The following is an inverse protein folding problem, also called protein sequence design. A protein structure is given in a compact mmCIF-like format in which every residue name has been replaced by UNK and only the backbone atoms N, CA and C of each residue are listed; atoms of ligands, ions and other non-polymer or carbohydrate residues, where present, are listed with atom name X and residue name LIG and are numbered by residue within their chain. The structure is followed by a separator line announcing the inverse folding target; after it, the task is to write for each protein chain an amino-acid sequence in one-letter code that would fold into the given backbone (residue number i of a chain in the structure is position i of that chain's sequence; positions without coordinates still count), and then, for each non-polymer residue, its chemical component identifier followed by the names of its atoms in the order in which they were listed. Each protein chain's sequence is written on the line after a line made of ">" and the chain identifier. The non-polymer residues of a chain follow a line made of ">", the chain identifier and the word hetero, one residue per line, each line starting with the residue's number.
data_IF_843636757049
#
_entry.id   IF_843636757049
#
_cell.length_a   1.000
_cell.length_b   1.000
_cell.length_c   1.000
_cell.angle_alpha   90.00
_cell.angle_beta   90.00
_cell.angle_gamma   90.00
#
_symmetry.space_group_name_H-M   'P 1'
#
loop_
_entity.id
_entity.type
_entity.pdbx_description
1 polymer ?
#
# COMPACT_ATOMS: atom_id res chain seq x y z
N UNK A 1 24.44 -7.95 -14.23
CA UNK A 1 23.98 -8.15 -12.17
C UNK A 1 24.89 -8.69 -11.35
N UNK A 2 24.91 -10.29 -11.82
CA UNK A 2 26.16 -10.96 -11.23
C UNK A 2 27.11 -10.01 -10.95
N UNK A 3 27.81 -9.88 -12.08
CA UNK A 3 29.42 -9.48 -12.65
C UNK A 3 29.54 -8.04 -11.77
N UNK A 4 28.58 -7.12 -11.20
CA UNK A 4 28.78 -6.34 -10.68
C UNK A 4 28.68 -6.62 -9.16
N UNK A 5 27.79 -6.90 -8.75
CA UNK A 5 27.97 -7.45 -7.35
C UNK A 5 29.13 -8.19 -7.12
N UNK A 6 29.78 -9.01 -7.83
CA UNK A 6 31.26 -9.66 -7.58
C UNK A 6 32.25 -8.84 -7.54
N UNK A 7 31.95 -7.49 -8.59
CA UNK A 7 33.00 -6.48 -8.52
C UNK A 7 33.92 -6.22 -7.24
N UNK A 8 34.95 -5.98 -6.68
CA UNK A 8 35.58 -6.06 -5.67
C UNK A 8 35.51 -4.77 -5.24
N UNK A 9 34.91 -3.48 -5.94
CA UNK A 9 34.63 -2.09 -6.11
C UNK A 9 33.37 -1.85 -5.01
N UNK A 10 32.43 -3.02 -5.33
CA UNK A 10 31.23 -2.56 -4.40
C UNK A 10 31.43 -3.23 -2.97
N UNK A 11 31.00 -2.33 -1.91
CA UNK A 11 30.80 -2.66 -0.71
C UNK A 11 29.83 -2.63 -0.19
N UNK A 12 28.75 -1.91 -0.80
CA UNK A 12 27.26 -1.96 -0.26
C UNK A 12 26.42 -1.19 -1.48
N UNK A 13 25.24 -2.43 -1.39
CA UNK A 13 24.03 -2.88 -2.18
C UNK A 13 23.01 -2.21 -1.48
N UNK A 14 21.80 -1.08 -2.31
CA UNK A 14 20.71 -1.05 -2.03
C UNK A 14 20.02 -1.76 -2.85
N UNK A 15 18.86 -2.77 -2.53
CA UNK A 15 17.87 -3.14 -3.09
C UNK A 15 16.24 -3.10 -2.86
N UNK A 16 15.72 -2.44 -3.89
CA UNK A 16 14.20 -2.49 -3.93
C UNK A 16 13.64 -3.68 -5.13
N UNK A 17 12.87 -4.33 -4.20
CA UNK A 17 11.88 -5.63 -5.21
C UNK A 17 11.83 -6.47 -3.92
N UNK A 18 11.72 -8.16 -4.99
CA UNK A 18 11.39 -9.48 -3.92
C UNK A 18 12.20 -9.85 -2.96
N UNK A 19 11.62 -10.43 -2.09
CA UNK A 19 12.48 -10.82 -0.53
C UNK A 19 13.22 -11.95 -1.54
N UNK A 20 13.02 -12.58 -2.36
CA UNK A 20 13.72 -13.57 -3.35
C UNK A 20 14.84 -13.44 -3.66
N UNK A 21 14.64 -12.04 -4.63
CA UNK A 21 15.71 -11.19 -5.24
C UNK A 21 16.92 -11.02 -4.33
N UNK A 22 16.68 -10.28 -2.99
CA UNK A 22 17.56 -9.93 -1.99
C UNK A 22 18.35 -10.81 -1.59
N UNK A 23 17.66 -12.25 -1.21
CA UNK A 23 18.41 -13.55 -0.68
C UNK A 23 19.45 -13.80 -1.97
N UNK A 24 18.94 -13.95 -2.89
CA UNK A 24 19.73 -14.28 -4.27
C UNK A 24 20.92 -12.58 -4.72
N UNK A 25 20.79 -11.23 -4.03
CA UNK A 25 21.57 -10.84 -4.12
C UNK A 25 22.59 -11.17 -2.86
N UNK A 26 22.67 -11.55 -2.00
CA UNK A 26 23.28 -11.48 -0.85
C UNK A 26 23.97 -12.68 -0.61
N UNK A 27 23.24 -14.43 -1.55
CA UNK A 27 23.90 -15.48 -1.83
C UNK A 27 25.24 -14.97 -3.02
N UNK A 28 25.11 -14.02 -3.45
CA UNK A 28 26.18 -13.40 -4.77
C UNK A 28 27.33 -13.01 -4.01
N UNK A 29 26.85 -11.77 -3.00
CA UNK A 29 28.06 -11.26 -2.48
C UNK A 29 28.40 -12.71 -1.60
N UNK A 30 27.64 -12.90 -0.75
CA UNK A 30 28.61 -14.45 -0.07
C UNK A 30 29.69 -15.04 -1.39
N UNK A 31 29.38 -15.40 -2.23
CA UNK A 31 30.00 -16.19 -2.74
C UNK A 31 31.46 -15.23 -3.74
N UNK A 32 31.53 -13.63 -3.41
CA UNK A 32 32.48 -13.28 -3.97
C UNK A 32 33.35 -12.67 -2.92
N UNK A 33 32.75 -13.02 -1.81
CA UNK A 33 33.34 -12.58 -0.62
C UNK A 33 33.62 -13.70 0.81
N UNK A 34 34.50 -14.97 0.07
CA UNK A 34 34.17 -16.25 1.05
C UNK A 34 34.78 -16.03 2.13
N UNK A 35 35.54 -15.00 2.85
CA UNK A 35 36.20 -14.68 4.06
C UNK A 35 35.24 -14.28 4.99
N UNK A 36 34.42 -13.43 4.60
CA UNK A 36 32.96 -12.48 5.08
C UNK A 36 32.20 -13.51 5.89
N UNK A 37 32.39 -13.23 7.15
CA UNK A 37 30.50 -13.96 7.90
C UNK A 37 29.39 -13.70 7.14
N UNK A 38 28.60 -14.50 7.21
CA UNK A 38 27.17 -14.13 6.59
C UNK A 38 26.55 -12.73 7.40
N UNK A 39 26.59 -12.60 8.79
CA UNK A 39 26.30 -11.39 9.01
C UNK A 39 26.62 -10.22 8.81
N UNK A 40 28.21 -9.76 7.82
CA UNK A 40 29.14 -9.31 7.46
C UNK A 40 28.56 -9.06 5.93
N UNK A 41 28.20 -9.91 5.54
CA UNK A 41 27.12 -9.91 4.41
C UNK A 41 26.11 -9.55 4.12
N UNK A 42 25.30 -9.67 4.96
CA UNK A 42 24.14 -9.05 5.26
C UNK A 42 24.02 -7.42 5.78
N UNK A 43 24.55 -7.27 6.02
CA UNK A 43 25.60 -5.78 6.49
C UNK A 43 25.31 -4.97 5.20
N UNK A 44 26.30 -5.84 4.16
CA UNK A 44 26.47 -4.85 3.23
C UNK A 44 25.27 -4.54 2.11
N UNK A 45 23.77 -5.12 2.31
CA UNK A 45 22.62 -5.10 1.69
C UNK A 45 21.59 -4.40 2.71
N UNK A 46 21.36 -3.35 2.06
CA UNK A 46 20.02 -2.58 2.34
C UNK A 46 18.83 -2.73 1.71
N UNK A 47 17.85 -3.12 1.94
CA UNK A 47 16.73 -3.52 0.84
C UNK A 47 15.25 -2.98 1.68
N UNK A 48 14.24 -2.39 0.67
CA UNK A 48 12.79 -1.94 0.67
C UNK A 48 12.09 -3.01 0.04
N UNK A 49 11.63 -3.66 1.17
CA UNK A 49 10.93 -4.97 0.11
C UNK A 49 9.29 -4.93 0.29
N UNK A 50 8.80 -5.75 -0.44
CA UNK A 50 6.91 -5.57 0.05
C UNK A 50 6.30 -6.12 1.29
N UNK A 51 5.30 -6.00 1.90
CA UNK A 51 4.54 -6.54 2.25
C UNK A 51 2.87 -7.40 1.76
N UNK A 52 2.22 -8.57 2.42
CA UNK A 52 1.05 -8.14 2.32
C UNK A 52 -0.09 -7.03 2.98
N UNK A 53 0.32 -5.76 2.60
CA UNK A 53 -0.19 -4.55 3.18
C UNK A 53 -1.91 -4.73 4.13
N UNK A 54 -2.15 -4.98 5.23
CA UNK A 54 -3.10 -5.24 5.79
C UNK A 54 -3.90 -3.97 6.05
N UNK A 55 -5.02 -4.22 5.74
CA UNK A 55 -6.33 -3.09 5.86
C UNK A 55 -7.25 -3.36 6.98
N UNK A 56 -6.77 -2.46 8.03
CA UNK A 56 -7.51 -3.06 9.07
C UNK A 56 -9.20 -2.73 9.79
N UNK A 57 -10.22 -2.96 9.44
CA UNK A 57 -11.19 -2.57 10.03
C UNK A 57 -11.53 -2.78 11.18
N UNK A 58 -11.73 -2.00 12.12
CA UNK A 58 -12.03 -1.64 13.80
C UNK A 58 -13.27 -1.97 13.82
N UNK A 59 -13.77 -2.73 14.84
CA UNK A 59 -15.21 -3.57 15.27
C UNK A 59 -16.01 -2.63 16.15
N UNK A 60 -15.95 -1.49 15.10
CA UNK A 60 -17.20 -0.33 15.96
C UNK A 60 -18.28 -0.33 14.73
N UNK A 61 -19.77 1.03 15.73
CA UNK A 61 -20.72 1.61 14.58
C UNK A 61 -19.89 2.63 13.64
N UNK A 62 -20.09 2.38 12.36
CA UNK A 62 -19.65 3.35 11.06
C UNK A 62 -21.21 3.93 10.75
N UNK A 63 -21.23 4.39 10.55
CA UNK A 63 -22.14 5.19 9.51
C UNK A 63 -21.91 4.41 8.28
N UNK A 64 -22.87 4.65 7.21
CA UNK A 64 -22.85 4.47 5.72
C UNK A 64 -21.92 5.61 5.29
N UNK A 65 -21.58 6.57 5.37
CA UNK A 65 -20.80 7.31 4.92
C UNK A 65 -19.27 7.12 5.61
N UNK A 66 -18.99 6.56 6.89
CA UNK A 66 -17.47 6.19 7.05
C UNK A 66 -17.45 4.44 6.48
N UNK A 67 -18.26 3.87 6.25
CA UNK A 67 -17.90 2.61 5.52
C UNK A 67 -17.75 2.99 3.93
N UNK A 68 -18.40 4.03 3.09
CA UNK A 68 -18.44 4.15 2.46
C UNK A 68 -16.74 4.82 2.09
N UNK A 69 -16.22 5.81 3.27
CA UNK A 69 -14.89 6.17 2.62
C UNK A 69 -14.21 5.29 3.39
N UNK A 70 -14.17 4.63 3.59
CA UNK A 70 -12.91 3.39 4.00
C UNK A 70 -12.80 2.69 2.84
N UNK A 71 -14.25 2.07 2.23
CA UNK A 71 -14.33 1.64 1.05
C UNK A 71 -13.48 1.85 -0.18
N UNK A 72 -13.78 3.45 -0.53
CA UNK A 72 -12.83 3.82 -1.25
C UNK A 72 -11.69 4.08 -1.32
N UNK A 73 -11.12 4.40 -0.14
CA UNK A 73 -9.78 4.52 -0.19
C UNK A 73 -8.96 3.31 -0.13
N UNK A 74 -9.67 2.07 0.60
CA UNK A 74 -9.09 0.68 -0.32
C UNK A 74 -8.97 0.03 -1.66
N UNK A 75 -10.10 0.49 -2.42
CA UNK A 75 -9.79 0.44 -3.64
C UNK A 75 -9.20 1.80 -4.34
N UNK A 76 -9.15 3.04 -3.79
CA UNK A 76 -8.34 3.80 -4.46
C UNK A 76 -6.68 2.85 -4.31
N UNK A 77 -6.17 2.89 -3.06
CA UNK A 77 -5.24 2.49 -2.90
C UNK A 77 -4.80 1.18 -3.56
N UNK A 78 -5.79 0.46 -3.83
CA UNK A 78 -5.36 -0.93 -4.47
C UNK A 78 -5.42 -0.55 -6.38
N UNK A 79 -6.49 0.22 -6.97
CA UNK A 79 -6.23 0.41 -7.94
C UNK A 79 -5.31 0.59 -8.79
N UNK A 80 -4.74 1.89 -7.61
CA UNK A 80 -3.35 2.58 -7.85
C UNK A 80 -2.37 1.52 -9.05
N UNK A 81 -1.95 2.03 -9.81
CA UNK A 81 -0.95 1.55 -10.51
C UNK A 81 -1.18 -0.35 -10.41
N UNK A 82 -2.54 -0.42 -10.84
CA UNK A 82 -3.03 -1.83 -10.96
C UNK A 82 -2.19 -2.99 -9.71
N UNK A 83 -2.43 -2.27 -8.56
CA UNK A 83 -2.01 -2.73 -7.47
C UNK A 83 -0.20 -3.22 -7.69
N UNK A 84 0.41 -2.38 -8.06
CA UNK A 84 1.56 -2.67 -8.14
C UNK A 84 2.57 -2.19 -7.36
N UNK A 85 2.31 -1.20 -6.00
CA UNK A 85 3.07 -0.67 -5.57
C UNK A 85 3.25 -1.67 -3.93
N UNK A 86 4.46 -1.51 -3.37
CA UNK A 86 4.63 -2.17 -2.20
C UNK A 86 3.73 -2.05 -0.70
N UNK A 87 2.89 -1.36 -1.13
CA UNK A 87 1.90 -0.44 -0.12
C UNK A 87 0.35 -0.85 -0.07
N UNK A 88 0.28 -1.24 -1.76
CA UNK A 88 -1.09 -1.37 -2.23
C UNK A 88 -1.56 -2.25 -1.46
N UNK A 89 -3.23 -1.98 -0.83
CA UNK A 89 -3.88 -2.84 -0.16
C UNK A 89 -3.72 -4.26 -0.34
N UNK A 90 -3.67 -5.50 0.34
CA UNK A 90 -3.87 -6.70 -0.17
C UNK A 90 -4.69 -7.72 0.22
N UNK A 91 -4.69 -7.34 1.89
CA UNK A 91 -5.41 -8.04 3.30
C UNK A 91 -6.45 -7.06 3.66
N UNK A 92 -7.43 -7.46 3.87
CA UNK A 92 -8.53 -6.75 4.49
C UNK A 92 -8.64 -7.74 6.25
N UNK A 93 -8.54 -7.06 6.57
CA UNK A 93 -8.94 -7.87 8.21
C UNK A 93 -10.66 -7.26 8.78
N UNK A 94 -11.33 -8.30 9.04
CA UNK A 94 -12.57 -7.97 9.73
C UNK A 94 -12.54 -8.68 10.81
N UNK A 95 -13.02 -8.40 12.01
CA UNK A 95 -13.87 -9.08 13.03
C UNK A 95 -14.77 -9.86 11.95
N UNK A 96 -15.05 -11.12 12.86
CA UNK A 96 -15.93 -12.36 12.28
C UNK A 96 -17.28 -12.17 12.88
N UNK A 97 -17.20 -11.07 14.20
CA UNK A 97 -18.23 -10.93 14.80
C UNK A 97 -19.26 -9.44 14.56
N UNK A 98 -18.41 -9.06 13.74
CA UNK A 98 -18.49 -7.45 13.19
C UNK A 98 -19.99 -7.17 12.58
N UNK A 99 -21.19 -6.61 13.27
CA UNK A 99 -22.33 -6.68 12.50
C UNK A 99 -21.99 -5.81 11.07
N UNK A 100 -21.32 -5.19 10.80
CA UNK A 100 -21.49 -4.10 9.28
C UNK A 100 -20.34 -4.85 8.16
N UNK A 101 -20.03 -6.09 8.85
CA UNK A 101 -18.66 -6.45 7.79
C UNK A 101 -19.42 -7.18 6.55
N UNK A 102 -20.96 -7.49 6.51
CA UNK A 102 -21.45 -7.92 5.39
C UNK A 102 -21.61 -6.21 4.64
N UNK A 103 -22.57 -5.78 5.39
CA UNK A 103 -22.61 -4.19 4.66
C UNK A 103 -21.46 -3.39 3.55
N UNK A 104 -20.26 -3.80 4.63
CA UNK A 104 -18.55 -3.08 4.55
C UNK A 104 -18.31 -4.00 2.93
N UNK A 105 -18.88 -4.95 3.11
CA UNK A 105 -18.34 -6.10 1.44
C UNK A 105 -18.71 -5.33 0.60
N UNK A 106 -20.12 -5.41 0.86
CA UNK A 106 -20.83 -4.38 -0.43
C UNK A 106 -20.50 -3.02 -0.68
N UNK A 107 -20.19 -2.37 0.33
CA UNK A 107 -19.33 -1.02 -0.63
C UNK A 107 -17.98 -0.99 -1.34
N UNK A 108 -17.04 -2.06 -0.31
CA UNK A 108 -16.05 -2.51 -1.04
C UNK A 108 -16.22 -3.13 -2.67
N UNK A 109 -17.31 -3.46 -2.43
CA UNK A 109 -17.33 -4.12 -3.91
C UNK A 109 -17.73 -3.16 -4.96
N UNK A 110 -18.76 -2.22 -4.21
CA UNK A 110 -19.10 -0.65 -5.17
C UNK A 110 -18.09 0.01 -5.45
N UNK A 111 -17.19 0.21 -4.79
CA UNK A 111 -15.65 0.93 -5.22
C UNK A 111 -15.14 0.33 -5.98
N UNK A 112 -14.53 -0.88 -5.99
CA UNK A 112 -13.90 -1.41 -6.79
C UNK A 112 -14.87 -2.01 -8.26
N UNK A 113 -16.05 -1.63 -8.55
CA UNK A 113 -16.45 -1.47 -9.74
C UNK A 113 -16.57 -0.23 -10.07
N UNK A 114 -16.74 0.91 -9.45
CA UNK A 114 -16.92 2.18 -9.69
C UNK A 114 -15.45 3.16 -10.21
N UNK A 115 -14.39 2.93 -9.18
CA UNK A 115 -13.27 3.35 -9.67
C UNK A 115 -12.92 2.41 -10.71
N UNK A 116 -11.85 3.24 -11.71
CA UNK A 116 -11.07 2.69 -12.61
C UNK A 116 -10.36 1.46 -12.47
N UNK A 117 -10.03 0.79 -13.69
CA UNK A 117 -8.87 -0.15 -13.69
C UNK A 117 -7.49 0.56 -14.56
N UNK A 118 -6.41 0.42 -14.42
CA UNK A 118 -4.94 0.66 -15.04
C UNK A 118 -4.96 -0.91 -15.46
N UNK A 119 -4.01 -0.80 -17.06
CA UNK A 119 -3.48 -2.37 -17.04
C UNK A 119 -2.20 -2.73 -16.20
N UNK A 120 -1.59 -3.61 -15.56
CA UNK A 120 -1.04 -4.22 -15.19
C UNK A 120 0.58 -3.99 -15.99
N UNK A 121 1.18 -3.43 -15.17
CA UNK A 121 2.38 -3.02 -16.33
C UNK A 121 3.56 -3.84 -15.82
N UNK A 122 3.57 -4.47 -15.13
CA UNK A 122 5.24 -5.33 -14.22
C UNK A 122 4.84 -7.08 -14.93
N UNK A 123 5.59 -7.53 -15.56
CA UNK A 123 6.13 -8.70 -15.88
C UNK A 123 5.80 -9.50 -14.69
N UNK A 124 4.64 -10.85 -15.10
CA UNK A 124 4.59 -11.63 -13.79
C UNK A 124 3.65 -11.24 -13.36
N UNK A 125 2.66 -9.82 -13.45
CA UNK A 125 2.03 -9.42 -11.78
C UNK A 125 0.73 -10.30 -12.39
N UNK A 126 -0.37 -10.65 -13.49
CA UNK A 126 -0.92 -11.50 -14.24
C UNK A 126 -0.78 -12.94 -13.78
N UNK A 127 0.04 -13.73 -14.10
CA UNK A 127 0.62 -14.69 -13.59
C UNK A 127 0.56 -14.98 -12.33
N UNK A 128 1.12 -13.85 -11.39
CA UNK A 128 0.88 -13.94 -10.01
C UNK A 128 -0.53 -13.84 -9.53
N UNK A 129 -1.59 -13.08 -10.48
CA UNK A 129 -2.81 -12.80 -9.76
C UNK A 129 -3.73 -14.13 -9.66
N UNK A 130 -3.33 -15.00 -11.07
CA UNK A 130 -3.83 -16.18 -11.95
C UNK A 130 -3.66 -17.33 -10.52
N UNK A 131 -2.05 -17.65 -10.44
CA UNK A 131 -1.55 -18.43 -9.82
C UNK A 131 -2.25 -18.52 -7.87
N UNK A 132 -2.65 -17.25 -7.50
CA UNK A 132 -3.18 -17.25 -6.38
C UNK A 132 -4.97 -17.14 -6.63
N UNK A 133 -5.18 -17.15 -7.69
CA UNK A 133 -6.99 -17.28 -7.94
C UNK A 133 -7.03 -18.71 -8.28
N UNK A 134 -5.94 -19.35 -8.98
CA UNK A 134 -6.68 -21.34 -8.97
C UNK A 134 -5.93 -21.83 -7.60
N UNK A 135 -5.11 -21.26 -6.38
CA UNK A 135 -4.87 -21.23 -5.48
C UNK A 135 -6.19 -21.58 -4.59
N UNK A 136 -7.35 -20.37 -5.14
CA UNK A 136 -8.94 -20.59 -4.42
C UNK A 136 -9.24 -21.79 -4.54
N UNK A 137 -9.53 -22.17 -5.95
CA UNK A 137 -10.14 -23.40 -6.03
C UNK A 137 -9.58 -24.71 -5.55
N UNK A 138 -8.48 -24.77 -4.89
CA UNK A 138 -7.96 -25.97 -4.36
C UNK A 138 -8.42 -26.17 -2.77
N UNK A 139 -8.81 -24.26 -2.08
CA UNK A 139 -9.05 -23.98 -0.91
C UNK A 139 -11.06 -24.27 -0.73
N UNK A 140 -11.52 -23.99 -2.06
CA UNK A 140 -13.35 -24.19 -1.75
C UNK A 140 -13.60 -22.36 -1.60
N UNK A 141 -12.25 -21.44 -1.68
CA UNK A 141 -12.36 -20.08 -1.35
C UNK A 141 -13.14 -19.77 -2.55
N UNK A 142 -13.97 -18.56 -2.36
CA UNK A 142 -14.78 -17.47 -3.48
C UNK A 142 -14.24 -16.52 -3.89
N UNK A 143 -13.73 -16.64 -5.14
CA UNK A 143 -12.68 -15.82 -5.96
C UNK A 143 -14.07 -14.83 -6.86
N UNK A 144 -13.97 -13.81 -6.98
CA UNK A 144 -15.12 -12.81 -7.33
C UNK A 144 -14.01 -11.89 -8.49
N UNK A 145 -13.92 -12.12 -9.72
CA UNK A 145 -13.51 -10.83 -10.59
C UNK A 145 -14.52 -9.63 -10.48
N UNK A 146 -13.65 -8.41 -10.49
CA UNK A 146 -13.81 -6.87 -10.14
C UNK A 146 -14.16 -6.09 -11.82
N UNK A 147 -14.68 -6.64 -12.72
CA UNK A 147 -14.77 -5.83 -13.89
C UNK A 147 -15.17 -4.46 -13.55
N UNK A 148 -14.58 -3.17 -14.22
CA UNK A 148 -14.56 -1.82 -13.72
C UNK A 148 -13.94 -1.15 -15.01
N UNK A 149 -14.46 0.01 -15.51
CA UNK A 149 -14.24 0.84 -16.71
C UNK A 149 -12.33 0.75 -16.64
N UNK A 150 -12.19 0.79 -17.50
CA UNK A 150 -10.74 1.51 -17.66
C UNK A 150 -10.48 2.95 -17.59
N UNK A 151 -9.22 2.91 -16.68
CA UNK A 151 -9.36 4.72 -17.08
C UNK A 151 -8.58 5.61 -18.45
N UNK A 152 -8.69 5.33 -19.16
CA UNK A 152 -9.42 6.17 -20.13
C UNK A 152 -9.85 5.20 -21.55
N UNK A 153 -10.49 5.76 -22.63
CA UNK A 153 -10.77 5.29 -23.26
C UNK A 153 -9.98 4.60 -24.72
N UNK A 154 -8.97 5.22 -24.44
CA UNK A 154 -7.17 4.96 -25.23
C UNK A 154 -6.48 3.98 -24.41
N UNK A 155 -6.66 3.59 -23.43
CA UNK A 155 -5.74 2.14 -22.52
C UNK A 155 -6.93 1.06 -22.27
N UNK A 156 -6.52 0.11 -22.86
CA UNK A 156 -6.73 -1.53 -23.06
C UNK A 156 -6.67 -1.72 -21.86
N UNK A 157 -7.26 -2.66 -21.31
CA UNK A 157 -7.54 -3.24 -20.16
C UNK A 157 -8.08 -4.83 -20.65
N UNK A 158 -7.45 -6.14 -20.25
CA UNK A 158 -7.91 -7.15 -19.92
C UNK A 158 -8.44 -7.60 -18.66
N UNK A 159 -9.00 -9.00 -18.88
CA UNK A 159 -9.22 -9.93 -17.61
C UNK A 159 -8.44 -9.62 -16.53
N UNK A 160 -6.90 -9.96 -17.11
CA UNK A 160 -5.74 -9.91 -15.73
C UNK A 160 -5.86 -8.83 -15.04
N UNK A 161 -6.23 -7.57 -15.99
CA UNK A 161 -5.69 -6.52 -15.31
C UNK A 161 -7.03 -6.03 -13.99
N UNK A 162 -8.00 -6.74 -14.16
CA UNK A 162 -9.23 -6.46 -13.14
C UNK A 162 -8.89 -7.32 -11.27
N UNK A 163 -9.48 -6.32 -10.70
CA UNK A 163 -9.13 -6.63 -9.68
C UNK A 163 -10.08 -8.22 -8.84
N UNK A 164 -9.24 -8.94 -8.38
CA UNK A 164 -9.71 -10.25 -8.14
C UNK A 164 -9.54 -10.28 -6.61
N UNK A 165 -11.08 -10.44 -5.84
CA UNK A 165 -11.21 -10.21 -4.46
C UNK A 165 -11.25 -11.92 -4.35
N UNK A 166 -10.51 -12.21 -2.79
CA UNK A 166 -10.66 -13.86 -2.35
C UNK A 166 -10.55 -13.79 -1.13
N UNK A 167 -12.09 -14.55 -0.66
CA UNK A 167 -12.78 -14.48 0.25
C UNK A 167 -12.54 -16.09 0.57
N UNK A 168 -11.04 -15.60 2.04
CA UNK A 168 -10.15 -16.23 2.62
C UNK A 168 -10.75 -17.49 3.69
N UNK A 169 -11.58 -16.67 4.41
CA UNK A 169 -12.84 -17.42 5.79
C UNK A 169 -11.88 -16.87 6.60
N UNK A 170 -11.90 -17.87 7.56
CA UNK A 170 -11.77 -17.77 9.27
C UNK A 170 -10.19 -18.56 9.80
N UNK A 171 -9.30 -18.04 10.01
CA UNK A 171 -8.18 -19.16 10.74
C UNK A 171 -8.66 -20.53 11.67
N UNK A 172 -8.66 -21.23 11.14
CA UNK A 172 -9.00 -22.42 12.05
C UNK A 172 -10.27 -23.40 11.29
N UNK A 173 -10.78 -22.82 10.48
CA UNK A 173 -11.85 -23.40 10.17
C UNK A 173 -11.68 -24.07 8.83
N UNK A 174 -12.96 -24.72 8.27
CA UNK A 174 -12.61 -25.66 7.08
C UNK A 174 -13.07 -24.76 6.21
N UNK A 175 -12.25 -24.56 4.93
CA UNK A 175 -11.90 -23.62 3.89
C UNK A 175 -11.34 -23.02 3.71
N UNK A 176 -10.63 -22.54 5.16
CA UNK A 176 -9.45 -21.42 5.42
C UNK A 176 -8.50 -21.24 4.45
N UNK A 177 -7.99 -20.31 3.74
CA UNK A 177 -6.96 -20.31 2.37
C UNK A 177 -6.19 -19.16 3.02
N UNK A 178 -4.81 -19.36 3.81
CA UNK A 178 -3.82 -18.75 4.15
C UNK A 178 -3.13 -18.45 2.84
N UNK A 179 -3.03 -18.78 1.43
CA UNK A 179 -2.02 -18.64 -0.07
C UNK A 179 -1.93 -16.96 0.55
N UNK A 180 -3.19 -16.43 0.30
CA UNK A 180 -3.07 -14.60 -0.58
C UNK A 180 -2.47 -14.09 0.32
N UNK A 181 -2.82 -14.21 1.76
CA UNK A 181 -1.53 -13.62 2.89
C UNK A 181 -0.40 -14.00 3.48
N UNK A 182 0.05 -14.92 2.60
CA UNK A 182 1.59 -15.73 2.71
C UNK A 182 2.50 -14.83 1.55
N UNK A 183 1.88 -14.36 0.67
CA UNK A 183 2.46 -14.18 -0.65
C UNK A 183 2.19 -12.99 -0.99
N UNK A 184 3.18 -11.98 -1.29
CA UNK A 184 3.00 -10.73 -1.74
C UNK A 184 2.10 -10.96 -3.37
N UNK A 185 1.11 -10.28 -3.55
CA UNK A 185 -0.12 -10.14 -4.43
C UNK A 185 0.78 -8.46 -5.11
N UNK A 186 1.97 -8.40 -6.02
CA UNK A 186 2.32 -7.30 -6.61
C UNK A 186 1.02 -7.36 -7.91
N UNK A 187 0.08 -6.74 -7.49
CA UNK A 187 -1.02 -6.67 -8.59
C UNK A 187 -2.69 -7.04 -8.11
N UNK A 188 -3.38 -7.25 -8.82
CA UNK A 188 -4.77 -6.57 -8.98
C UNK A 188 -5.52 -7.66 -8.18
N UNK A 189 -4.76 -8.38 -6.95
CA UNK A 189 -5.48 -9.35 -5.80
C UNK A 189 -5.96 -8.57 -4.61
N UNK A 190 -6.86 -8.63 -4.22
CA UNK A 190 -7.34 -8.48 -2.86
C UNK A 190 -8.47 -9.23 -1.95
N UNK A 191 -7.48 -9.67 -0.71
CA UNK A 191 -7.88 -11.19 -0.10
C UNK A 191 -8.62 -9.95 1.14
N UNK A 192 -10.05 -11.06 1.99
CA UNK A 192 -10.25 -10.92 3.06
C UNK A 192 -10.23 -11.82 3.78
N UNK A 193 -9.88 -11.53 5.25
CA UNK A 193 -10.15 -12.25 6.19
C UNK A 193 -10.82 -11.92 7.29
N UNK A 194 -11.68 -13.21 7.47
CA UNK A 194 -12.06 -12.89 9.18
C UNK A 194 -11.28 -13.48 10.39
N UNK A 195 -11.05 -12.53 11.10
CA UNK A 195 -10.69 -12.84 12.82
C UNK A 195 -11.93 -13.31 13.60
N UNK A 196 -11.88 -14.25 14.19
CA UNK A 196 -12.64 -14.71 15.68
C UNK A 196 -12.08 -14.21 16.65
N UNK A 197 -12.78 -13.73 17.62
CA UNK A 197 -12.49 -13.67 18.86
C UNK A 197 -13.18 -14.28 19.52
N UNK A 198 -12.90 -15.53 20.67
CA UNK A 198 -13.47 -15.99 21.56
C UNK A 198 -14.08 -15.67 22.73
N UNK A 199 -14.06 -14.45 22.78
CA UNK A 199 -14.89 -13.45 23.78
C UNK A 199 -15.43 -12.17 23.12
N UNK A 200 -16.44 -11.75 23.19
CA UNK A 200 -16.95 -10.30 23.37
C UNK A 200 -16.04 -9.26 23.19
N UNK A 201 -14.77 -9.11 23.32
CA UNK A 201 -13.61 -8.27 23.15
C UNK A 201 -13.91 -7.08 22.43
N UNK A 202 -14.87 -6.37 22.07
CA UNK A 202 -15.03 -5.03 21.64
C UNK A 202 -14.08 -3.85 21.25
N UNK A 203 -13.61 -3.88 22.81
CA UNK A 203 -12.50 -2.97 22.85
C UNK A 203 -11.19 -2.96 22.94
N UNK A 204 -10.57 -4.63 23.21
CA UNK A 204 -9.52 -5.08 23.16
C UNK A 204 -9.27 -6.17 21.76
N UNK A 205 -10.29 -5.67 21.05
CA UNK A 205 -9.99 -7.06 19.70
C UNK A 205 -9.47 -6.63 18.89
N UNK A 206 -8.38 -5.41 18.60
CA UNK A 206 -7.53 -5.16 17.79
C UNK A 206 -6.06 -5.89 18.76
N UNK A 207 -6.21 -5.48 19.95
CA UNK A 207 -4.78 -5.38 20.37
C UNK A 207 -4.37 -7.10 20.92
N UNK A 208 -5.83 -7.87 20.96
CA UNK A 208 -5.37 -9.12 21.90
C UNK A 208 -5.97 -10.58 20.41
N UNK A 209 -6.29 -10.31 19.57
CA UNK A 209 -6.72 -10.97 18.28
C UNK A 209 -5.91 -10.22 16.82
N UNK A 210 -5.84 -9.11 16.50
CA UNK A 210 -5.34 -8.79 15.06
C UNK A 210 -4.37 -8.87 15.55
N UNK A 211 -3.29 -7.72 16.54
CA UNK A 211 -2.17 -7.36 16.30
C UNK A 211 -1.14 -8.38 16.83
N UNK A 212 -1.39 -9.73 17.56
CA UNK A 212 -0.68 -11.25 17.72
C UNK A 212 -0.76 -11.68 16.19
N UNK A 213 -1.93 -11.67 15.21
CA UNK A 213 -2.13 -12.40 14.33
C UNK A 213 -1.20 -11.55 13.36
N UNK A 214 -1.40 -10.59 13.18
CA UNK A 214 0.02 -10.01 11.84
C UNK A 214 1.45 -9.88 12.44
N UNK A 215 1.66 -9.75 13.52
CA UNK A 215 3.02 -9.70 13.90
C UNK A 215 3.34 -11.05 14.08
N UNK A 216 2.56 -12.19 13.80
CA UNK A 216 3.27 -13.53 13.51
C UNK A 216 3.52 -13.35 11.62
N UNK A 217 5.09 -13.95 11.57
CA UNK A 217 5.02 -13.83 9.90
C UNK A 217 5.10 -15.30 9.49
N UNK A 218 4.41 -16.37 10.41
CA UNK A 218 3.66 -17.38 9.65
C UNK A 218 2.69 -17.21 9.40
N UNK A 219 1.73 -15.85 9.22
CA UNK A 219 0.18 -16.04 8.99
C UNK A 219 -0.34 -14.98 7.96
N UNK A 220 1.42 -14.01 7.86
CA UNK A 220 0.94 -12.71 7.08
C UNK A 220 2.32 -12.68 6.23
N UNK A 221 2.56 -12.21 5.40
CA UNK A 221 3.91 -11.35 4.41
C UNK A 221 4.16 -10.21 5.05
N UNK A 222 5.28 -10.05 5.57
CA UNK A 222 6.02 -8.93 5.84
C UNK A 222 5.59 -8.03 6.64
N UNK A 223 6.36 -6.63 6.94
CA UNK A 223 5.78 -5.67 8.07
C UNK A 223 6.11 -4.15 7.66
N UNK A 224 6.30 -4.10 6.09
CA UNK A 224 6.31 -2.48 5.36
C UNK A 224 5.26 -1.39 6.08
N UNK A 225 3.78 -2.26 5.80
CA UNK A 225 2.70 -0.48 5.78
C UNK A 225 1.50 -1.65 6.21
N UNK A 226 0.56 -0.62 6.87
CA UNK A 226 -0.66 -1.07 7.55
C UNK A 226 -1.60 -0.21 7.42
N UNK A 227 -2.85 -0.26 7.28
CA UNK A 227 -3.95 1.05 7.62
C UNK A 227 -4.66 0.18 8.50
N UNK A 228 -5.20 1.24 9.59
CA UNK A 228 -6.05 1.00 10.73
C UNK A 228 -7.06 1.86 10.40
N UNK A 229 -8.33 1.40 10.19
CA UNK A 229 -9.50 2.49 9.91
C UNK A 229 -10.65 2.39 11.24
N UNK A 230 -10.84 3.42 12.10
CA UNK A 230 -11.33 3.37 13.07
C UNK A 230 -12.61 4.18 12.80
N UNK A 231 -14.19 4.22 13.32
CA UNK A 231 -15.03 4.72 13.25
C UNK A 231 -15.36 5.87 14.81
N UNK A 232 -15.92 7.30 14.08
CA UNK A 232 -15.85 8.24 14.93
C UNK A 232 -16.36 7.39 16.69
N UNK A 233 -17.27 6.30 16.30
CA UNK A 233 -18.15 5.89 17.50
C UNK A 233 -17.16 5.47 18.59
N UNK A 234 -16.03 4.68 18.19
CA UNK A 234 -14.49 4.23 19.49
C UNK A 234 -14.32 5.52 19.65
N UNK A 235 -14.45 7.01 19.32
CA UNK A 235 -13.85 8.00 19.93
C UNK A 235 -12.13 8.25 19.92
N UNK A 236 -11.63 8.87 20.60
CA UNK A 236 -10.06 9.20 20.71
C UNK A 236 -9.33 8.02 20.04
N UNK A 237 -8.72 8.68 19.34
CA UNK A 237 -7.41 7.77 18.90
C UNK A 237 -6.52 7.64 20.07
N UNK A 238 -6.41 8.16 21.27
CA UNK A 238 -5.80 7.55 22.26
C UNK A 238 -5.60 6.09 22.61
N UNK A 239 -6.83 5.42 22.59
CA UNK A 239 -7.11 4.03 22.91
C UNK A 239 -6.07 2.99 22.51
N UNK A 240 -5.85 3.84 20.97
CA UNK A 240 -4.88 3.19 19.58
C UNK A 240 -3.52 2.66 20.01
N UNK A 241 -3.08 3.49 21.41
CA UNK A 241 -1.60 3.53 22.06
C UNK A 241 -1.46 2.01 22.15
N UNK A 242 -2.24 1.30 22.94
CA UNK A 242 -1.66 0.16 22.78
C UNK A 242 -1.53 -0.80 21.66
N UNK A 243 -2.34 -0.66 20.76
CA UNK A 243 -2.20 -0.99 19.45
C UNK A 243 -0.98 -1.00 18.57
N UNK A 244 -0.90 0.61 18.62
CA UNK A 244 0.32 0.82 17.81
C UNK A 244 1.77 0.76 18.66
N UNK A 245 1.65 0.67 19.73
CA UNK A 245 3.12 0.12 20.49
C UNK A 245 3.50 -1.34 20.57
N UNK A 246 2.41 -1.89 19.92
CA UNK A 246 2.47 -3.70 19.82
C UNK A 246 3.07 -3.95 18.29
N UNK A 247 1.77 -3.37 17.34
CA UNK A 247 1.86 -3.43 16.14
C UNK A 247 3.12 -3.58 15.42
N UNK A 248 4.07 -4.58 14.90
CA UNK A 248 5.14 -4.52 14.63
C UNK A 248 4.91 -4.16 12.81
N UNK A 249 4.50 -3.23 12.81
CA UNK A 249 4.57 -2.11 11.21
C UNK A 249 5.42 -1.35 11.45
N UNK A 250 6.22 -1.25 9.67
CA UNK A 250 6.82 0.02 10.19
C UNK A 250 6.40 1.56 9.61
N UNK A 251 5.50 1.54 8.76
CA UNK A 251 3.81 2.19 8.71
C UNK A 251 3.02 2.37 9.17
N UNK A 252 2.42 2.76 10.15
CA UNK A 252 1.04 2.67 10.34
C UNK A 252 0.07 3.74 9.61
N UNK A 253 -0.96 3.89 8.99
CA UNK A 253 -1.69 4.71 8.65
C UNK A 253 -3.24 4.59 9.46
N UNK A 254 -3.85 5.57 9.86
CA UNK A 254 -4.61 5.63 10.78
C UNK A 254 -5.87 6.78 10.13
N UNK A 255 -7.07 5.84 9.67
CA UNK A 255 -7.98 6.50 8.61
C UNK A 255 -7.21 6.93 7.65
N UNK A 256 -6.71 6.64 6.79
CA UNK A 256 -5.77 7.06 5.48
C UNK A 256 -5.15 5.71 4.99
N UNK A 257 -4.79 5.82 3.56
CA UNK A 257 -4.16 4.84 2.60
C UNK A 257 -2.65 5.19 3.04
N UNK A 258 -2.23 4.30 3.01
CA UNK A 258 -0.77 3.75 2.96
C UNK A 258 0.39 4.68 2.12
N UNK A 259 -0.37 4.84 0.71
CA UNK A 259 0.01 5.72 -0.15
C UNK A 259 0.82 7.14 0.40
N UNK A 260 0.46 7.68 1.68
CA UNK A 260 1.14 8.89 2.22
C UNK A 260 1.67 8.56 2.97
N UNK A 261 2.46 7.79 3.07
CA UNK A 261 3.49 6.86 3.81
C UNK A 261 4.72 7.78 3.32
N UNK A 262 4.94 7.87 1.98
CA UNK A 262 5.98 8.57 1.25
C UNK A 262 5.94 9.86 1.74
N UNK A 263 4.62 10.44 2.12
CA UNK A 263 4.67 12.26 2.52
C UNK A 263 5.32 12.20 3.79
N UNK A 264 5.09 11.48 4.94
CA UNK A 264 5.66 11.40 5.69
C UNK A 264 7.46 11.41 5.84
N UNK A 265 7.88 10.62 4.79
CA UNK A 265 9.40 9.92 4.51
C UNK A 265 10.16 11.69 4.21
N UNK A 266 8.77 12.77 3.32
CA UNK A 266 9.58 13.84 2.65
C UNK A 266 9.14 14.89 3.97
N UNK A 267 8.87 14.46 4.91
CA UNK A 267 8.53 15.40 6.60
C UNK A 267 8.98 14.94 7.43
N UNK A 268 10.09 14.13 7.14
CA UNK A 268 11.25 13.74 7.99
C UNK A 268 10.92 12.50 8.55
N UNK A 269 9.99 11.71 8.19
CA UNK A 269 9.71 10.41 9.10
C UNK A 269 10.54 9.40 7.78
N UNK A 270 10.77 8.00 8.39
CA UNK A 270 11.40 7.04 7.82
C UNK A 270 10.18 5.88 6.60
N UNK A 271 10.69 5.27 5.76
CA UNK A 271 9.83 4.41 5.49
C UNK A 271 10.53 2.97 5.50
N UNK A 272 9.66 1.80 5.70
CA UNK A 272 11.07 0.48 5.96
C UNK A 272 10.39 -0.43 6.66
N UNK A 273 10.55 -1.80 6.55
CA UNK A 273 9.55 -2.85 7.38
C UNK A 273 10.28 -2.12 9.13
N UNK A 274 9.54 -2.92 9.49
CA UNK A 274 9.59 -2.81 11.44
C UNK A 274 10.86 -3.50 11.48
N UNK A 275 11.82 -3.21 12.67
CA UNK A 275 13.26 -3.42 12.91
C UNK A 275 12.76 -5.25 14.08
N UNK A 276 11.82 -5.23 14.32
CA UNK A 276 11.44 -6.12 15.30
C UNK A 276 11.30 -7.54 14.15
N UNK A 277 10.80 -7.46 12.96
CA UNK A 277 10.76 -8.47 12.08
C UNK A 277 12.11 -8.96 11.27
N UNK A 278 12.44 -10.17 12.21
CA UNK A 278 14.30 -10.55 11.54
C UNK A 278 14.12 -12.04 10.63
N UNK A 279 13.36 -12.19 10.12
CA UNK A 279 13.47 -12.29 8.67
C UNK A 279 13.55 -11.95 7.64
N UNK A 280 13.46 -10.58 7.75
CA UNK A 280 13.40 -9.13 6.79
C UNK A 280 12.79 -9.58 5.67
N UNK A 281 11.46 -9.96 5.56
CA UNK A 281 10.44 -10.31 4.39
C UNK A 281 10.25 -9.06 3.59
N UNK A 282 9.94 -7.90 4.86
CA UNK A 282 10.20 -6.22 4.29
C UNK A 282 11.25 -5.95 3.98
N UNK A 283 12.28 -6.10 4.52
CA UNK A 283 13.92 -5.83 3.92
C UNK A 283 14.05 -5.04 5.69
N UNK A 284 15.51 -5.06 5.12
CA UNK A 284 16.03 -4.61 6.41
C UNK A 284 16.80 -2.99 6.84
N UNK A 285 16.25 -2.12 5.72
CA UNK A 285 16.89 -0.99 5.62
C UNK A 285 15.52 0.20 5.84
N UNK A 286 15.72 1.35 5.83
CA UNK A 286 14.92 2.42 5.94
C UNK A 286 15.57 3.54 4.98
N UNK A 287 14.21 4.27 4.16
CA UNK A 287 14.64 5.39 3.33
C UNK A 287 14.01 6.52 4.17
N UNK A 288 13.87 7.79 3.68
CA UNK A 288 14.37 9.05 4.26
C UNK A 288 14.17 9.51 5.64
N UNK A 289 13.34 10.05 7.02
CA UNK A 289 14.45 10.75 7.84
C UNK A 289 15.56 12.24 7.12
N UNK A 290 14.55 12.95 6.06
CA UNK A 290 15.74 13.59 5.23
C UNK A 290 16.23 14.98 6.00
N UNK A 291 15.49 15.03 7.22
CA UNK A 291 16.19 16.13 8.76
C UNK A 291 16.96 15.53 9.70
N UNK A 292 17.40 14.11 9.59
CA UNK A 292 18.36 13.43 10.00
C UNK A 292 17.62 13.73 11.78
N UNK A 293 16.07 13.80 11.90
CA UNK A 293 15.65 13.87 13.27
C UNK A 293 15.64 12.32 13.89
N UNK A 294 15.24 11.44 13.51
CA UNK A 294 14.84 10.00 13.90
C UNK A 294 16.47 9.30 14.08
N UNK A 295 17.15 9.08 13.50
CA UNK A 295 18.11 8.36 13.48
C UNK A 295 18.27 7.02 12.71
N UNK A 296 18.80 6.21 14.37
CA UNK A 296 19.08 4.65 13.94
C UNK A 296 17.94 3.73 14.86
N UNK A 297 17.38 4.29 15.28
CA UNK A 297 16.26 4.04 16.09
C UNK A 297 14.96 4.19 16.45
N UNK A 298 14.13 4.18 15.06
CA UNK A 298 12.94 4.06 14.67
C UNK A 298 12.28 2.95 14.88
N UNK A 299 11.33 2.72 15.55
CA UNK A 299 10.74 1.94 15.69
C UNK A 299 9.08 1.66 14.11
N UNK A 300 8.65 2.68 14.32
CA UNK A 300 7.50 2.95 13.33
C UNK A 300 7.49 4.72 12.66
N UNK A 301 6.72 4.89 11.45
CA UNK A 301 6.02 5.83 11.86
C UNK A 301 4.35 5.65 11.57
N UNK A 302 3.89 6.34 12.33
CA UNK A 302 2.26 6.63 12.80
C UNK A 302 1.78 8.13 12.07
N UNK A 303 0.87 7.86 10.67
CA UNK A 303 0.19 8.72 10.47
C UNK A 303 -1.19 8.66 10.39
N UNK A 304 -1.67 10.39 10.69
CA UNK A 304 -3.20 10.16 11.43
C UNK A 304 -4.36 10.83 10.20
N UNK A 305 -5.12 10.17 9.65
CA UNK A 305 -6.19 10.82 8.98
C UNK A 305 -7.06 11.65 9.54
N UNK A 306 -8.00 12.40 8.73
CA UNK A 306 -8.97 13.12 9.55
C UNK A 306 -10.30 11.97 10.27
N UNK A 307 -11.31 12.44 10.73
CA UNK A 307 -12.50 11.71 10.75
C UNK A 307 -12.73 11.14 9.71
N UNK A 308 -13.42 9.69 9.61
CA UNK A 308 -14.04 8.91 8.95
C UNK A 308 -15.30 9.82 8.03
N UNK A 309 -15.45 10.65 8.76
CA UNK A 309 -16.63 11.67 8.40
C UNK A 309 -16.45 12.40 7.39
N UNK A 310 -15.07 12.67 7.36
CA UNK A 310 -14.72 13.59 6.35
C UNK A 310 -14.09 12.93 4.83
N UNK A 311 -14.60 13.33 3.57
CA UNK A 311 -14.25 12.68 2.49
C UNK A 311 -12.89 12.35 2.19
N UNK A 312 -12.40 11.16 2.01
CA UNK A 312 -11.05 11.00 1.63
C UNK A 312 -10.04 12.04 0.72
N UNK A 313 -9.57 12.14 0.44
CA UNK A 313 -8.30 13.12 -0.38
C UNK A 313 -8.59 12.67 -1.69
N UNK A 314 -8.21 11.43 -1.72
CA UNK A 314 -7.85 10.77 -3.61
C UNK A 314 -9.37 9.83 -3.68
N UNK A 315 -9.81 9.83 -4.96
CA UNK A 315 -10.63 9.30 -5.21
C UNK A 315 -10.45 9.06 -7.00
N UNK A 316 -10.16 7.79 -7.08
CA UNK A 316 -9.45 7.31 -8.34
C UNK A 316 -10.77 7.55 -9.70
N UNK A 317 -12.05 7.66 -9.17
CA UNK A 317 -13.48 8.00 -10.12
C UNK A 317 -13.85 9.10 -10.20
N UNK A 318 -12.89 10.56 -9.33
CA UNK A 318 -13.08 11.28 -9.69
C UNK A 318 -11.85 12.38 -9.07
N UNK A 319 -10.69 12.12 -9.94
CA UNK A 319 -9.18 12.09 -9.20
C UNK A 319 -9.20 14.09 -9.29
N UNK A 320 -8.54 14.33 -8.64
CA UNK A 320 -8.00 16.11 -8.53
C UNK A 320 -7.76 16.21 -9.62
N UNK A 321 -8.70 17.68 -9.96
CA UNK A 321 -7.94 18.42 -11.73
C UNK A 321 -6.45 18.07 -11.62
N UNK A 322 -5.53 18.26 -12.87
CA UNK A 322 -4.46 17.71 -13.07
C UNK A 322 -3.96 19.06 -12.52
N UNK A 323 -3.83 20.61 -12.81
CA UNK A 323 -3.37 21.46 -12.36
C UNK A 323 -3.49 22.23 -10.73
N UNK A 324 -4.44 21.42 -9.93
CA UNK A 324 -4.57 21.20 -8.64
C UNK A 324 -3.21 20.24 -8.09
N UNK A 325 -2.94 19.26 -8.68
CA UNK A 325 -1.86 18.32 -8.49
C UNK A 325 -0.70 19.12 -8.55
N UNK A 326 -0.47 19.90 -9.63
CA UNK A 326 0.11 20.35 -10.32
C UNK A 326 1.20 21.66 -9.10
N UNK A 327 -0.46 22.74 -8.42
CA UNK A 327 0.20 23.53 -8.00
C UNK A 327 0.17 22.97 -6.32
N UNK A 328 0.06 21.85 -6.09
CA UNK A 328 0.42 21.42 -5.19
C UNK A 328 2.15 20.65 -5.13
N UNK A 329 2.00 20.38 -5.45
CA UNK A 329 3.77 19.92 -6.44
C UNK A 329 4.68 21.29 -6.33
N UNK A 330 4.31 22.42 -7.14
CA UNK A 330 4.84 23.76 -6.81
C UNK A 330 5.24 24.25 -5.25
N UNK A 331 4.31 23.69 -4.18
CA UNK A 331 4.46 23.83 -3.04
C UNK A 331 4.95 23.30 -2.54
N UNK A 332 5.15 21.74 -3.05
CA UNK A 332 6.11 20.74 -2.10
C UNK A 332 7.54 20.81 -2.74
N UNK A 333 7.57 20.61 -3.58
CA UNK A 333 8.98 20.98 -3.91
C UNK A 333 9.45 22.47 -4.34
N UNK A 334 9.34 23.18 -3.64
CA UNK A 334 9.83 24.50 -2.99
C UNK A 334 9.99 24.55 -2.00
N UNK A 335 11.37 25.66 -1.88
CA UNK A 335 11.91 26.23 -0.42
C UNK A 335 11.34 26.99 0.96
N UNK A 336 10.47 27.70 -0.10
CA UNK A 336 9.34 28.68 0.71
C UNK A 336 8.04 28.44 0.12
N UNK A 337 7.07 29.38 1.18
CA UNK A 337 5.56 29.57 0.01
C UNK A 337 5.93 30.60 -0.50
N UNK A 338 6.16 31.52 -0.67
CA UNK A 338 6.18 32.50 -1.68
C UNK A 338 7.16 32.42 -2.98
N UNK A 339 7.61 31.40 -3.28
CA UNK A 339 8.32 30.86 -4.01
C UNK A 339 7.55 29.89 -4.72
N UNK A 340 6.80 28.67 -3.97
CA UNK A 340 5.41 28.43 -4.25
C UNK A 340 4.29 28.71 -4.85
N UNK A 341 3.45 29.88 -4.51
CA UNK A 341 3.04 30.92 -4.74
C UNK A 341 3.42 30.96 -6.30
N UNK A 342 5.14 31.93 -6.26
CA UNK A 342 5.04 32.24 -7.69
C UNK A 342 5.31 31.49 -9.00
N UNK A 343 5.54 30.21 -8.57
CA UNK A 343 5.46 29.40 -9.25
C UNK A 343 4.36 28.94 -10.15
N UNK A 344 3.32 28.75 -8.69
CA UNK A 344 2.12 27.68 -9.13
C UNK A 344 0.82 29.20 -9.98
N UNK A 345 1.47 30.44 -9.56
CA UNK A 345 0.89 31.47 -10.72
C UNK A 345 1.73 31.52 -11.52
N UNK A 346 2.72 30.94 -12.37
CA UNK A 346 3.69 30.93 -13.62
C UNK A 346 2.61 29.74 -14.61
N UNK A 347 2.82 28.96 -13.79
CA UNK A 347 2.00 27.41 -14.09
C UNK A 347 0.95 27.30 -14.59
N UNK A 348 -0.29 28.39 -13.83
CA UNK A 348 -1.78 28.19 -14.29
C UNK A 348 -1.63 29.70 -15.71
N UNK A 349 -0.85 30.21 -15.71
CA UNK A 349 -0.76 31.39 -16.43
C UNK A 349 0.24 30.89 -17.72
N UNK A 350 1.16 30.19 -17.88
CA UNK A 350 1.60 29.77 -18.77
C UNK A 350 0.46 28.46 -19.93
N UNK A 351 0.05 27.50 -18.73
CA UNK A 351 -1.30 26.39 -19.62
C UNK A 351 -2.55 27.44 -19.93
N UNK A 352 -3.33 28.53 -19.49
CA UNK A 352 -4.26 28.91 -20.06
C UNK A 352 -3.36 29.73 -21.38
N UNK A 353 -2.43 30.48 -21.25
CA UNK A 353 -1.78 31.05 -22.38
C UNK A 353 -1.60 29.50 -23.58
N UNK A 354 -0.81 28.59 -23.20
CA UNK A 354 -1.06 27.44 -24.59
C UNK A 354 -2.29 26.77 -24.25
N UNK A 355 -3.21 26.75 -23.63
CA UNK A 355 -4.63 26.42 -24.03
C UNK A 355 -5.17 26.97 -25.03
N UNK A 356 -5.57 28.56 -24.79
CA UNK A 356 -5.66 29.15 -25.62
C UNK A 356 -4.91 29.31 -27.03
N UNK A 357 -4.22 29.16 -27.19
CA UNK A 357 -3.21 29.23 -28.51
C UNK A 357 -3.36 28.21 -29.45
N UNK A 358 -3.90 26.77 -28.72
CA UNK A 358 -4.30 25.46 -28.91
C UNK A 358 -5.67 25.64 -30.16
N UNK A 359 -6.61 26.77 -29.33
CA UNK A 359 -7.63 26.81 -30.34
C UNK A 359 -7.89 27.70 -31.53
N UNK A 360 -6.90 28.29 -31.76
CA UNK A 360 -6.15 29.52 -32.92
C UNK A 360 -5.39 28.25 -34.39
N UNK A 361 -6.53 28.23 -35.20
CA UNK A 361 -6.66 27.00 -36.43
C UNK A 361 -5.20 27.80 -36.87
N UNK A 362 -4.71 28.53 -36.83
CA UNK A 362 -3.14 28.49 -37.15
C UNK A 362 -1.80 28.14 -36.76
N UNK A 363 -1.60 27.38 -35.66
CA UNK A 363 -0.76 26.70 -34.79
C UNK A 363 -0.45 25.38 -34.43
N UNK A 364 -1.84 24.60 -35.16
CA UNK A 364 -1.68 23.25 -35.36
C UNK A 364 -1.36 22.24 -35.79
N UNK A 365 -0.29 23.21 -36.89
CA UNK A 365 1.01 22.65 -37.27
C UNK A 365 2.42 22.61 -37.37
N UNK A 366 2.47 23.48 -36.28
CA UNK A 366 3.69 23.97 -35.25
C UNK A 366 4.16 23.17 -34.32
N UNK A 367 3.08 22.67 -33.62
CA UNK A 367 3.09 21.88 -32.12
C UNK A 367 2.65 20.88 -32.70
N UNK A 368 3.43 20.33 -32.80
CA UNK A 368 3.40 18.51 -33.12
C UNK A 368 3.84 17.30 -32.62
N UNK A 369 3.30 16.79 -31.65
CA UNK A 369 3.15 15.92 -30.61
C UNK A 369 4.90 15.57 -30.19
N UNK A 370 4.85 16.17 -28.71
CA UNK A 370 6.14 14.80 -28.09
C UNK A 370 5.48 14.83 -26.49
#
# INVERSE_FOLDING_TARGET
>A
TKTLLSHPAVKHVHITGSFSTAKAVEDVLQKANPTLSSSKVKSMVTSELGCATPQIIDDGDYTELELLHVASMIACGKKSNCGSNCLSPQVVVLSKQWKQKDLFREKLLEELKRQPTTPCYYPGSVDKNKSLVDGCKQFGSKCTTIVAPSVSEETAVGEGDHVVLVECGTPGEEGFNSQPLLVEAFGPTLSIIELDSEKDENEMYLANVVVPFLNNKDNIFGSLSCSVFTPKSKGSYERLQEVLSTLNYGTVAINQMNLFGYTASAKGGIWGGHSLETLGQSGNGNIGDLFGIIGKNTAKVVMYGPSLETKPPLDNASPPPTVVLDIVREFVCTDSILKGMGNALALVISRTFYGTLSYLPIVGRFVGSK
#
